data_IF_438968233919
#
_entry.id   IF_438968233919
#
_cell.length_a   1.000
_cell.length_b   1.000
_cell.length_c   1.000
_cell.angle_alpha   90.00
_cell.angle_beta   90.00
_cell.angle_gamma   90.00
#
_symmetry.space_group_name_H-M   'P 1'
#
loop_
_entity.id
_entity.type
_entity.pdbx_description
1 polymer ?
#
# COMPACT_ATOMS: atom_id res chain seq x y z
N UNK A 1 -77.99 26.00 19.52
CA UNK A 1 -77.02 26.64 19.23
C UNK A 1 -76.46 25.43 19.75
N UNK A 2 -75.59 24.74 18.26
CA UNK A 2 -74.37 23.94 18.31
C UNK A 2 -73.32 24.60 18.15
N UNK A 3 -71.96 23.87 19.45
CA UNK A 3 -70.79 24.84 19.00
C UNK A 3 -70.03 23.28 18.68
N UNK A 4 -69.68 23.88 17.33
CA UNK A 4 -68.88 23.15 16.49
C UNK A 4 -67.45 23.12 17.49
N UNK A 5 -66.64 21.86 18.13
CA UNK A 5 -65.24 21.91 18.21
C UNK A 5 -64.25 21.45 17.21
N UNK A 6 -63.61 22.50 16.82
CA UNK A 6 -62.63 22.57 15.36
C UNK A 6 -61.38 21.55 16.34
N UNK A 7 -60.91 20.60 15.73
CA UNK A 7 -60.09 19.63 16.44
C UNK A 7 -58.55 19.82 15.47
N UNK A 8 -57.69 20.57 15.99
CA UNK A 8 -56.38 21.06 14.82
C UNK A 8 -55.60 19.82 15.18
N UNK A 9 -55.50 18.65 14.52
CA UNK A 9 -54.19 18.07 14.99
C UNK A 9 -53.12 18.20 13.70
N UNK A 10 -52.24 18.68 15.09
CA UNK A 10 -50.65 19.04 14.74
C UNK A 10 -50.10 17.54 14.27
N UNK A 11 -50.27 17.82 13.12
CA UNK A 11 -49.30 16.36 12.20
C UNK A 11 -47.43 17.03 12.45
N UNK A 12 -46.54 16.40 13.33
CA UNK A 12 -45.22 16.76 13.86
C UNK A 12 -45.09 15.32 12.94
N UNK A 13 -44.33 16.13 11.94
CA UNK A 13 -43.12 15.38 10.88
C UNK A 13 -42.01 15.56 11.21
N UNK A 14 -41.88 14.40 12.09
CA UNK A 14 -40.34 14.15 12.50
C UNK A 14 -39.55 13.95 10.97
N UNK A 15 -38.72 14.75 10.64
CA UNK A 15 -37.70 15.25 9.62
C UNK A 15 -36.07 14.87 10.20
N UNK A 16 -36.51 13.46 10.06
CA UNK A 16 -35.26 12.51 10.30
C UNK A 16 -33.77 12.83 9.30
N UNK A 17 -33.45 14.22 9.67
CA UNK A 17 -32.08 14.69 9.23
C UNK A 17 -31.25 13.16 9.50
N UNK A 18 -30.69 12.48 8.31
CA UNK A 18 -29.31 11.78 7.99
C UNK A 18 -28.21 12.18 7.94
N UNK A 19 -27.96 12.45 9.85
CA UNK A 19 -26.86 13.16 9.71
C UNK A 19 -25.74 11.75 8.90
N UNK A 20 -25.40 12.48 8.07
CA UNK A 20 -24.15 11.65 7.76
C UNK A 20 -22.81 12.06 8.48
N UNK A 21 -22.73 10.68 8.86
CA UNK A 21 -21.27 9.93 9.96
C UNK A 21 -20.02 10.82 9.05
N UNK A 22 -20.30 11.82 9.52
CA UNK A 22 -18.62 12.74 8.56
C UNK A 22 -17.39 12.30 9.89
N UNK A 23 -17.54 11.35 10.67
CA UNK A 23 -16.44 11.17 11.42
C UNK A 23 -15.46 9.47 10.94
N UNK A 24 -16.04 9.54 9.45
CA UNK A 24 -14.92 8.13 9.32
C UNK A 24 -14.09 8.47 9.35
N UNK A 25 -13.10 8.25 10.59
CA UNK A 25 -11.32 8.64 10.55
C UNK A 25 -11.29 7.72 8.68
N UNK A 26 -10.34 8.77 8.40
CA UNK A 26 -9.28 8.31 7.23
C UNK A 26 -8.55 7.27 7.35
N UNK A 27 -8.31 6.77 8.78
CA UNK A 27 -7.26 6.07 9.16
C UNK A 27 -7.51 4.62 9.19
N UNK A 28 -8.67 4.39 8.98
CA UNK A 28 -9.55 2.54 9.43
C UNK A 28 -9.49 1.55 8.00
N UNK A 29 -9.10 1.98 6.91
CA UNK A 29 -9.21 0.64 6.14
C UNK A 29 -9.16 -0.86 6.53
N UNK A 30 -7.75 -0.91 7.07
CA UNK A 30 -7.30 -2.13 8.15
C UNK A 30 -6.80 -2.04 9.08
N UNK A 31 -7.13 -3.04 10.76
CA UNK A 31 -6.03 -2.70 11.58
C UNK A 31 -5.71 -3.91 11.60
N UNK A 32 -4.25 -4.06 11.56
CA UNK A 32 -3.08 -4.87 11.87
C UNK A 32 -2.53 -4.87 12.65
N UNK A 33 -2.99 -6.10 13.09
CA UNK A 33 -2.86 -6.61 15.56
C UNK A 33 -0.97 -6.59 15.29
N UNK A 34 -0.48 -6.53 14.15
CA UNK A 34 1.40 -6.78 14.15
C UNK A 34 2.19 -5.85 13.17
N UNK A 35 1.47 -4.71 12.96
CA UNK A 35 2.10 -3.92 12.48
C UNK A 35 3.05 -3.15 13.35
N UNK A 36 3.74 -2.82 12.17
CA UNK A 36 4.78 -1.50 12.97
C UNK A 36 3.87 -0.46 11.93
N UNK A 37 4.97 0.87 13.04
CA UNK A 37 3.71 2.15 12.21
C UNK A 37 5.07 3.39 12.43
N UNK A 38 5.09 4.11 11.28
CA UNK A 38 6.04 4.87 11.28
C UNK A 38 4.97 6.66 10.75
N UNK A 39 5.23 7.93 10.94
CA UNK A 39 4.98 8.96 10.99
C UNK A 39 5.49 9.35 9.26
N UNK A 40 4.63 9.73 7.88
CA UNK A 40 5.49 10.15 7.48
C UNK A 40 4.33 11.45 6.88
N UNK A 41 4.61 12.49 6.31
CA UNK A 41 4.09 13.72 6.19
C UNK A 41 3.09 14.09 7.16
N UNK A 42 3.18 14.18 8.18
CA UNK A 42 2.37 13.87 9.55
C UNK A 42 1.03 12.47 9.36
N UNK A 43 0.91 11.69 8.95
CA UNK A 43 -0.04 10.43 8.85
C UNK A 43 1.10 9.12 9.14
N UNK A 44 0.01 8.39 10.13
CA UNK A 44 0.61 7.26 10.66
C UNK A 44 0.50 6.48 9.71
N UNK A 45 1.56 5.60 9.01
CA UNK A 45 1.65 5.17 7.89
C UNK A 45 2.21 3.52 8.77
N UNK A 46 1.57 2.05 7.96
CA UNK A 46 1.97 0.76 8.44
C UNK A 46 2.46 0.15 7.87
N UNK A 47 3.29 -1.28 8.64
CA UNK A 47 3.92 -2.05 7.75
C UNK A 47 3.86 -3.34 8.59
N UNK A 48 3.44 -4.40 7.96
CA UNK A 48 4.27 -5.57 8.81
C UNK A 48 5.77 -6.16 8.21
N UNK A 49 6.51 -6.79 9.40
CA UNK A 49 7.72 -6.30 9.26
C UNK A 49 8.06 -8.12 9.74
N UNK A 50 8.83 -8.97 8.63
CA UNK A 50 9.22 -10.05 9.01
C UNK A 50 10.63 -10.18 9.45
N UNK A 51 11.36 -10.83 10.16
CA UNK A 51 13.00 -10.84 10.65
C UNK A 51 13.38 -12.47 10.99
N UNK A 52 13.50 -13.12 9.58
CA UNK A 52 13.62 -14.53 10.12
C UNK A 52 14.76 -14.91 10.92
N UNK A 53 14.41 -16.10 11.25
CA UNK A 53 15.22 -16.87 12.15
C UNK A 53 16.63 -16.79 12.01
N UNK A 54 16.94 -16.89 10.43
CA UNK A 54 18.02 -17.24 9.64
C UNK A 54 18.96 -16.11 10.29
N UNK A 55 18.33 -14.29 10.77
CA UNK A 55 18.93 -13.70 10.63
C UNK A 55 20.01 -13.30 12.41
N UNK A 56 21.15 -12.90 11.82
CA UNK A 56 21.31 -13.10 13.21
C UNK A 56 22.15 -11.57 13.79
N UNK A 57 22.00 -10.70 13.01
CA UNK A 57 22.34 -9.37 13.10
C UNK A 57 24.21 -9.67 12.48
N UNK A 58 24.92 -10.40 12.33
CA UNK A 58 26.34 -10.15 11.99
C UNK A 58 27.04 -9.95 10.70
N UNK A 59 25.94 -10.15 9.56
CA UNK A 59 25.82 -9.66 7.95
C UNK A 59 24.82 -9.06 7.78
N UNK A 60 25.12 -8.01 6.92
CA UNK A 60 24.03 -6.94 5.96
C UNK A 60 23.30 -8.09 4.97
N UNK A 61 22.19 -8.18 5.03
CA UNK A 61 21.30 -9.10 4.59
C UNK A 61 20.43 -8.18 3.33
N UNK A 62 19.89 -9.02 2.38
CA UNK A 62 18.77 -8.19 1.66
C UNK A 62 17.43 -7.87 2.38
N UNK A 63 16.89 -6.90 1.69
CA UNK A 63 15.30 -6.33 2.03
C UNK A 63 14.56 -6.35 0.75
N UNK A 64 13.61 -6.95 1.49
CA UNK A 64 12.05 -7.75 0.45
C UNK A 64 11.10 -6.73 0.52
N UNK A 65 10.60 -5.58 -0.60
CA UNK A 65 9.50 -4.93 0.05
C UNK A 65 8.27 -5.25 -1.22
N UNK A 66 6.94 -6.18 -0.64
CA UNK A 66 5.72 -6.77 -1.24
C UNK A 66 4.73 -5.93 -0.94
N UNK A 67 4.40 -5.42 -2.34
CA UNK A 67 3.19 -4.69 -1.96
C UNK A 67 1.61 -4.95 -2.20
N UNK A 68 0.61 -5.66 -1.66
CA UNK A 68 -0.83 -5.97 -1.74
C UNK A 68 -1.46 -4.62 -3.25
N UNK A 69 -2.61 -5.52 -3.55
CA UNK A 69 -3.11 -4.84 -4.80
C UNK A 69 -4.01 -4.05 -3.96
N UNK A 70 -5.06 -3.18 -4.76
CA UNK A 70 -6.05 -2.15 -4.28
C UNK A 70 -7.04 -2.73 -3.60
N UNK A 71 -7.68 -2.25 -2.15
CA UNK A 71 -8.27 -2.68 -1.68
C UNK A 71 -7.58 -3.90 -1.16
N UNK A 72 -6.72 -4.13 -0.84
CA UNK A 72 -5.84 -5.26 0.12
C UNK A 72 -5.21 -4.56 0.97
N UNK A 73 -4.73 -5.73 2.35
CA UNK A 73 -4.29 -5.39 3.58
C UNK A 73 -2.90 -5.59 3.68
N UNK A 74 -2.34 -5.35 4.19
CA UNK A 74 -0.54 -5.70 4.35
C UNK A 74 -0.40 -7.27 4.98
N UNK A 75 -1.50 -7.31 5.83
CA UNK A 75 -1.65 -8.36 6.68
C UNK A 75 -2.53 -9.54 5.76
N UNK A 76 -3.39 -9.55 5.04
CA UNK A 76 -3.70 -10.36 4.25
C UNK A 76 -2.98 -10.86 3.08
N UNK A 77 -2.22 -9.95 2.48
CA UNK A 77 -1.23 -10.48 1.67
C UNK A 77 -0.09 -11.19 1.78
N UNK A 78 0.70 -10.58 3.16
CA UNK A 78 1.47 -11.86 3.38
C UNK A 78 0.74 -12.99 3.83
N UNK A 79 -0.10 -13.57 4.07
CA UNK A 79 -0.64 -14.54 3.65
C UNK A 79 -1.11 -15.52 2.53
N UNK A 80 -1.55 -14.50 1.44
CA UNK A 80 -1.92 -14.54 -0.05
C UNK A 80 -0.48 -14.91 -0.54
N UNK A 81 0.62 -13.92 -0.47
CA UNK A 81 1.87 -14.10 -1.33
C UNK A 81 3.19 -14.26 0.07
N UNK A 82 2.87 -15.34 0.98
CA UNK A 82 3.83 -15.63 1.75
C UNK A 82 5.17 -15.86 1.29
N UNK A 83 6.05 -15.23 1.19
CA UNK A 83 7.62 -15.10 1.27
C UNK A 83 8.26 -15.76 2.19
N UNK A 84 7.79 -15.90 3.53
CA UNK A 84 8.86 -15.94 4.62
C UNK A 84 9.52 -17.25 4.38
N UNK A 85 8.88 -18.36 4.07
CA UNK A 85 9.61 -19.74 3.64
C UNK A 85 11.19 -19.30 3.23
N UNK A 86 10.37 -18.37 1.88
CA UNK A 86 11.87 -18.12 1.45
C UNK A 86 12.70 -17.22 2.06
N UNK A 87 12.49 -16.45 2.75
CA UNK A 87 13.17 -15.57 3.91
C UNK A 87 13.98 -16.19 4.89
N UNK A 88 13.61 -16.83 5.03
CA UNK A 88 14.31 -18.37 6.32
C UNK A 88 15.62 -18.66 5.68
N UNK A 89 15.43 -19.35 4.33
CA UNK A 89 16.17 -19.94 3.28
C UNK A 89 16.93 -19.50 3.08
N UNK A 90 16.97 -17.70 2.40
CA UNK A 90 17.94 -17.14 1.44
C UNK A 90 18.78 -16.09 2.85
N UNK A 91 17.90 -15.98 3.75
CA UNK A 91 18.19 -14.56 4.89
C UNK A 91 18.12 -13.47 4.56
N UNK A 92 16.71 -12.73 4.34
CA UNK A 92 16.42 -11.35 3.95
C UNK A 92 15.26 -11.15 4.74
N UNK A 93 15.36 -9.64 4.60
CA UNK A 93 14.18 -9.03 5.77
C UNK A 93 12.89 -8.65 4.82
N UNK A 94 11.80 -9.18 5.36
CA UNK A 94 10.64 -9.14 4.53
C UNK A 94 9.66 -7.74 4.91
N UNK A 95 9.59 -7.22 4.37
CA UNK A 95 7.99 -6.22 4.63
C UNK A 95 6.99 -6.36 3.91
N UNK A 96 5.78 -6.14 4.61
CA UNK A 96 4.44 -5.66 3.61
C UNK A 96 3.94 -4.29 3.68
N UNK A 97 4.43 -3.44 3.25
CA UNK A 97 3.64 -2.22 3.26
C UNK A 97 2.11 -2.21 3.28
N UNK A 98 1.76 -1.30 4.21
CA UNK A 98 0.42 -0.89 4.10
C UNK A 98 -0.14 0.43 3.22
N UNK A 99 -0.97 0.36 1.82
CA UNK A 99 -1.52 1.41 1.18
C UNK A 99 -2.13 2.23 2.04
N UNK A 100 -1.93 3.51 1.82
CA UNK A 100 -3.00 4.46 1.99
C UNK A 100 -4.65 3.79 2.03
N UNK A 101 -5.63 4.75 3.00
CA UNK A 101 -6.72 4.32 2.92
C UNK A 101 -7.30 5.69 2.46
N UNK A 102 -8.20 5.51 1.49
CA UNK A 102 -9.23 6.42 0.82
C UNK A 102 -10.74 5.76 0.59
N UNK A 103 -11.58 6.73 1.01
CA UNK A 103 -13.09 5.88 0.95
C UNK A 103 -13.05 4.68 1.43
N UNK A 104 -12.26 4.05 2.05
CA UNK A 104 -12.60 2.57 2.91
C UNK A 104 -11.62 1.78 2.12
N UNK A 105 -10.63 1.86 1.10
CA UNK A 105 -9.80 1.43 0.31
C UNK A 105 -8.39 1.62 0.35
N UNK A 106 -7.91 0.47 0.07
CA UNK A 106 -6.59 0.76 0.63
C UNK A 106 -5.95 0.89 -0.90
N UNK A 107 -4.80 1.92 -1.31
CA UNK A 107 -4.13 1.95 -2.61
C UNK A 107 -2.87 2.41 -2.50
N UNK A 108 -1.98 2.36 -3.82
CA UNK A 108 -0.77 3.33 -3.72
C UNK A 108 -0.75 4.01 -4.97
N UNK A 109 -0.46 5.00 -4.70
CA UNK A 109 -0.08 6.22 -5.51
C UNK A 109 1.20 5.89 -6.42
N UNK A 110 1.30 5.41 -7.49
CA UNK A 110 2.60 4.28 -8.69
C UNK A 110 2.67 6.14 -8.98
N UNK A 111 2.58 7.45 -9.16
CA UNK A 111 2.97 8.08 -10.24
C UNK A 111 3.48 9.41 -8.74
N UNK A 112 4.38 9.89 -9.45
CA UNK A 112 4.56 11.43 -8.74
C UNK A 112 3.58 11.94 -8.40
N UNK A 113 3.45 13.54 -7.34
CA UNK A 113 2.31 13.63 -7.34
C UNK A 113 1.80 14.84 -8.11
N UNK A 114 0.38 14.91 -8.65
CA UNK A 114 -0.28 15.12 -9.97
C UNK A 114 -0.05 14.27 -10.82
N UNK A 115 0.50 13.10 -11.04
CA UNK A 115 0.38 11.81 -11.83
C UNK A 115 -1.15 11.26 -11.93
N UNK A 116 -1.16 9.69 -12.27
CA UNK A 116 -2.42 9.13 -12.47
C UNK A 116 -2.73 8.79 -10.73
N UNK A 117 -2.66 9.30 -9.90
CA UNK A 117 -2.84 8.82 -8.21
C UNK A 117 -4.45 9.22 -7.90
N UNK A 118 -4.76 8.12 -7.07
CA UNK A 118 -6.18 8.07 -6.30
C UNK A 118 -6.14 9.18 -5.14
N UNK A 119 -5.38 9.58 -4.45
CA UNK A 119 -4.99 10.40 -3.44
C UNK A 119 -3.45 11.68 -3.73
N UNK A 120 -3.51 12.61 -2.56
CA UNK A 120 -2.37 13.57 -2.46
C UNK A 120 -1.16 12.81 -1.68
N UNK A 121 -1.24 10.88 -0.94
CA UNK A 121 -0.45 10.36 -0.03
C UNK A 121 0.93 10.33 -0.78
N UNK A 122 2.08 10.66 -0.43
CA UNK A 122 3.35 10.33 -1.01
C UNK A 122 3.65 8.68 -0.89
N UNK A 123 3.62 8.39 -1.55
CA UNK A 123 4.06 6.83 -0.93
C UNK A 123 5.29 6.02 -1.44
N UNK A 124 5.62 7.33 -2.28
CA UNK A 124 7.22 7.11 -2.26
C UNK A 124 8.19 7.41 -1.49
N UNK A 125 8.15 8.87 -0.87
CA UNK A 125 8.81 9.27 0.41
C UNK A 125 8.47 8.43 1.73
N UNK A 126 6.86 7.64 1.95
CA UNK A 126 6.93 6.80 2.76
C UNK A 126 7.80 5.32 2.84
N UNK A 127 7.96 4.69 1.25
CA UNK A 127 9.15 3.40 1.26
C UNK A 127 9.92 4.23 1.74
N UNK A 128 10.53 4.70 1.22
CA UNK A 128 11.63 5.57 1.65
C UNK A 128 12.01 5.72 3.19
N UNK A 129 11.02 6.68 3.77
CA UNK A 129 11.80 6.25 5.20
C UNK A 129 11.44 5.16 6.15
N UNK A 130 10.42 3.84 5.51
CA UNK A 130 10.02 3.08 6.18
C UNK A 130 11.35 2.19 6.23
N UNK A 131 12.20 2.09 4.89
CA UNK A 131 13.64 1.88 4.77
C UNK A 131 14.83 2.02 5.20
N UNK A 132 14.61 3.49 5.55
CA UNK A 132 15.48 3.94 6.61
C UNK A 132 15.45 3.49 7.87
N UNK A 133 14.10 4.02 8.70
CA UNK A 133 13.68 3.48 10.14
C UNK A 133 13.99 2.01 10.50
N UNK A 134 13.97 0.92 9.22
CA UNK A 134 14.06 -0.73 9.26
C UNK A 134 15.86 -0.72 9.41
N UNK A 135 16.04 -0.39 8.10
CA UNK A 135 17.82 -0.04 8.21
C UNK A 135 18.64 0.50 9.56
N UNK A 136 17.89 1.41 10.29
CA UNK A 136 18.46 2.02 11.49
C UNK A 136 18.64 0.75 12.62
N UNK A 137 17.80 0.02 12.54
CA UNK A 137 17.48 -1.08 13.17
C UNK A 137 17.88 -2.70 13.67
N UNK A 138 18.12 -2.66 11.56
CA UNK A 138 18.98 -4.04 11.25
C UNK A 138 19.71 -3.64 10.23
N UNK A 139 20.56 -5.08 10.21
CA UNK A 139 22.26 -4.62 9.02
C UNK A 139 21.03 -4.97 7.92
N UNK A 140 20.84 -3.98 7.44
CA UNK A 140 20.19 -4.18 5.84
C UNK A 140 21.43 -4.05 4.81
N UNK A 141 21.81 -4.49 3.61
CA UNK A 141 22.04 -4.07 2.26
C UNK A 141 21.51 -3.41 1.69
N UNK A 142 22.26 -2.01 1.69
CA UNK A 142 21.10 -1.15 0.92
C UNK A 142 21.69 -1.22 -0.53
N UNK A 143 22.28 -2.30 -0.91
CA UNK A 143 22.41 -2.57 -2.54
C UNK A 143 21.52 -3.46 -3.01
N UNK A 144 20.85 -3.91 -1.68
CA UNK A 144 19.80 -5.20 -2.10
C UNK A 144 18.77 -5.16 -1.84
N UNK A 145 18.12 -3.81 -2.00
CA UNK A 145 16.29 -3.76 -2.08
C UNK A 145 15.97 -3.78 -3.03
N UNK A 146 14.63 -4.82 -2.68
CA UNK A 146 13.97 -5.34 -4.01
C UNK A 146 12.54 -4.61 -3.32
N UNK A 147 11.67 -4.66 -4.93
CA UNK A 147 10.30 -4.47 -5.06
C UNK A 147 9.31 -5.75 -5.58
N UNK A 148 8.57 -5.88 -4.62
CA UNK A 148 7.51 -6.86 -5.74
C UNK A 148 6.28 -6.19 -5.38
N UNK A 149 5.19 -6.97 -6.22
CA UNK A 149 3.51 -6.30 -5.77
C UNK A 149 2.76 -6.87 -6.57
N UNK A 150 1.48 -6.93 -6.56
CA UNK A 150 0.27 -6.95 -7.30
C UNK A 150 -0.41 -6.58 -7.72
N UNK A 151 -0.98 -5.98 -9.08
CA UNK A 151 -2.20 -5.28 -9.43
C UNK A 151 -1.55 -3.81 -9.09
N UNK A 152 -2.62 -3.30 -8.48
CA UNK A 152 -2.10 -1.54 -7.99
C UNK A 152 -0.36 -1.36 -7.21
N UNK A 153 -0.28 -2.69 -6.02
CA UNK A 153 1.12 -3.01 -5.85
C UNK A 153 2.36 -3.38 -6.81
N UNK A 154 2.28 -4.23 -7.95
CA UNK A 154 2.85 -4.12 -9.42
C UNK A 154 3.05 -2.84 -10.37
N UNK A 155 1.49 -1.85 -9.88
CA UNK A 155 2.58 -0.59 -10.65
C UNK A 155 3.04 0.14 -9.45
N UNK A 156 2.88 0.17 -8.40
CA UNK A 156 4.26 0.46 -7.71
C UNK A 156 4.97 0.30 -7.69
N UNK A 157 5.30 -1.34 -7.73
CA UNK A 157 6.60 -2.03 -8.22
C UNK A 157 7.23 -0.98 -9.43
N UNK A 158 6.57 -0.65 -10.59
CA UNK A 158 7.06 -0.18 -11.73
C UNK A 158 7.54 1.64 -11.54
N UNK A 159 5.81 2.11 -10.34
CA UNK A 159 7.16 3.20 -9.95
C UNK A 159 7.72 3.20 -9.23
N UNK A 160 8.26 2.54 -8.84
CA UNK A 160 9.54 2.08 -7.40
C UNK A 160 10.70 2.34 -8.67
N UNK A 161 10.51 1.28 -9.65
CA UNK A 161 11.57 1.45 -10.58
C UNK A 161 12.41 2.50 -11.28
N UNK A 162 11.02 3.34 -11.85
CA UNK A 162 11.58 5.06 -12.38
C UNK A 162 11.89 6.00 -11.57
N UNK A 163 11.45 5.72 -10.29
CA UNK A 163 11.25 6.93 -9.49
C UNK A 163 12.68 6.99 -8.39
N UNK A 164 12.70 5.73 -7.69
CA UNK A 164 13.66 5.03 -6.66
C UNK A 164 14.85 4.04 -7.44
N UNK A 165 15.20 4.19 -8.34
CA UNK A 165 16.11 3.29 -9.44
C UNK A 165 17.80 3.20 -8.70
N UNK A 166 17.70 4.62 -7.78
CA UNK A 166 19.06 4.51 -7.06
C UNK A 166 18.97 3.97 -5.67
N UNK A 167 17.61 3.73 -5.48
CA UNK A 167 17.48 2.58 -3.57
C UNK A 167 17.30 1.28 -4.36
N UNK A 168 16.11 1.24 -5.34
CA UNK A 168 15.77 -0.27 -5.99
C UNK A 168 16.76 -0.83 -6.77
N UNK A 169 17.36 -2.30 -6.15
CA UNK A 169 18.32 -3.05 -7.11
C UNK A 169 17.67 -3.67 -8.38
N UNK A 170 15.83 -4.21 -7.72
CA UNK A 170 15.12 -5.00 -9.19
C UNK A 170 13.59 -4.90 -8.62
N UNK A 171 13.20 -5.01 -9.49
CA UNK A 171 11.38 -5.12 -8.85
C UNK A 171 10.61 -6.44 -9.74
N UNK A 172 9.71 -6.85 -9.43
CA UNK A 172 8.65 -7.88 -9.36
C UNK A 172 6.94 -7.41 -9.36
N UNK A 173 6.29 -7.22 -11.10
CA UNK A 173 5.32 -6.94 -11.09
C UNK A 173 4.79 -7.79 -11.52
N UNK A 174 3.32 -8.26 -10.59
CA UNK A 174 2.50 -9.87 -10.60
C UNK A 174 1.01 -8.64 -11.73
N UNK A 175 0.80 -9.06 -12.54
CA UNK A 175 -0.97 -8.63 -13.27
C UNK A 175 -0.95 -7.00 -12.96
N UNK A 176 0.32 -6.25 -12.45
CA UNK A 176 0.45 -4.84 -12.69
C UNK A 176 1.29 -4.29 -14.21
N UNK A 177 0.33 -3.10 -14.26
CA UNK A 177 1.21 -2.34 -15.74
C UNK A 177 2.05 -0.98 -15.45
N UNK A 178 2.84 -0.37 -16.19
CA UNK A 178 3.48 0.71 -15.76
C UNK A 178 2.56 1.51 -16.27
N UNK A 179 2.36 3.12 -15.41
CA UNK A 179 1.71 4.11 -15.79
C UNK A 179 2.54 4.78 -16.91
N UNK A 180 1.64 5.56 -17.82
CA UNK A 180 2.54 6.98 -18.43
C UNK A 180 2.92 7.90 -17.66
N UNK A 181 2.69 7.95 -16.48
CA UNK A 181 3.34 9.00 -15.33
C UNK A 181 4.81 8.57 -15.10
N UNK A 182 5.13 7.25 -15.82
CA UNK A 182 6.53 7.39 -15.84
C UNK A 182 7.72 8.37 -16.42
N UNK A 183 8.58 8.72 -15.87
CA UNK A 183 9.55 9.64 -16.09
C UNK A 183 10.67 8.66 -16.88
N UNK A 184 12.11 8.87 -17.09
CA UNK A 184 13.44 7.91 -17.36
C UNK A 184 14.15 7.14 -16.02
N UNK A 185 14.06 6.25 -15.83
CA UNK A 185 15.02 5.72 -14.64
C UNK A 185 16.58 6.03 -14.94
N UNK A 186 17.09 6.14 -14.07
CA UNK A 186 18.48 6.87 -13.95
C UNK A 186 19.45 5.71 -13.82
N UNK A 187 18.94 4.46 -13.67
CA UNK A 187 20.07 3.36 -14.35
C UNK A 187 18.95 2.43 -14.48
N UNK A 188 19.79 1.41 -15.40
CA UNK A 188 19.07 -0.11 -16.06
C UNK A 188 18.17 -1.25 -14.73
N UNK A 189 17.00 -0.52 -14.96
CA UNK A 189 16.60 -2.04 -13.91
C UNK A 189 16.22 -3.09 -13.97
N UNK A 190 16.65 -4.28 -13.68
CA UNK A 190 15.97 -5.10 -13.98
C UNK A 190 14.22 -6.02 -13.34
N UNK A 191 13.61 -6.24 -14.17
CA UNK A 191 12.21 -6.70 -14.01
C UNK A 191 11.63 -7.93 -14.03
N UNK A 192 11.07 -8.04 -13.52
CA UNK A 192 10.54 -9.29 -13.47
C UNK A 192 8.68 -9.10 -13.81
N UNK A 193 8.35 -9.11 -14.85
CA UNK A 193 6.52 -9.20 -15.10
C UNK A 193 6.39 -10.74 -15.73
N UNK A 194 5.08 -10.97 -14.97
CA UNK A 194 4.08 -11.75 -14.89
C UNK A 194 2.77 -11.39 -15.15
N UNK A 195 2.28 -11.76 -16.12
CA UNK A 195 0.84 -11.13 -16.20
C UNK A 195 -0.25 -12.51 -16.97
N UNK A 196 -1.42 -12.51 -16.37
CA UNK A 196 -2.57 -13.37 -17.26
C UNK A 196 -2.70 -12.49 -18.67
N UNK A 197 -2.47 -14.02 -19.30
CA UNK A 197 -2.70 -13.28 -21.05
C UNK A 197 -4.82 -13.18 -20.91
N UNK A 198 -5.16 -13.79 -19.97
CA UNK A 198 -6.44 -13.49 -19.92
C UNK A 198 -6.93 -12.74 -18.84
N UNK A 199 -6.55 -11.66 -18.59
CA UNK A 199 -6.71 -10.18 -17.03
C UNK A 199 -7.71 -9.83 -17.89
N UNK A 200 -9.26 -10.07 -17.08
CA UNK A 200 -9.75 -8.94 -17.76
C UNK A 200 -10.14 -7.30 -16.81
N UNK A 201 -9.06 -7.40 -16.24
CA UNK A 201 -9.37 -6.36 -15.11
C UNK A 201 -8.33 -5.27 -15.98
N UNK A 202 -6.77 -6.11 -16.05
CA UNK A 202 -5.58 -5.30 -16.62
C UNK A 202 -5.43 -5.75 -17.84
N UNK A 203 -5.54 -5.51 -19.09
CA UNK A 203 -5.65 -6.64 -20.19
C UNK A 203 -3.93 -6.71 -20.55
N UNK A 204 -3.68 -7.97 -20.57
CA UNK A 204 -2.22 -8.23 -21.18
C UNK A 204 -2.31 -7.56 -22.65
N UNK A 205 -2.92 -6.94 -23.66
CA UNK A 205 -2.43 -7.06 -24.11
C UNK A 205 -2.90 -4.95 -24.59
N UNK A 206 -3.62 -4.18 -23.54
CA UNK A 206 -3.62 -2.91 -23.83
C UNK A 206 -5.31 -2.71 -24.23
#
# INVERSE_FOLDING_TARGET
MKKSILLFTFLLTILSSCEKDDNKNPEECYSNNNAQSIVHDGINREYVLYIPNSYDGTSSVPLMLNFHGFGGSASDYMQEADMRSLAEADTFILIYPQGICLDGLSHWNSCPLGGDNKSDADDFGFVESMITEVSSQYNVDMERIYAAGYSNGGMMAYGLANYKSDLIAAVASVSGVMLDCTGSTNHPMPVVHLHGTSDGVLPYNG
#
